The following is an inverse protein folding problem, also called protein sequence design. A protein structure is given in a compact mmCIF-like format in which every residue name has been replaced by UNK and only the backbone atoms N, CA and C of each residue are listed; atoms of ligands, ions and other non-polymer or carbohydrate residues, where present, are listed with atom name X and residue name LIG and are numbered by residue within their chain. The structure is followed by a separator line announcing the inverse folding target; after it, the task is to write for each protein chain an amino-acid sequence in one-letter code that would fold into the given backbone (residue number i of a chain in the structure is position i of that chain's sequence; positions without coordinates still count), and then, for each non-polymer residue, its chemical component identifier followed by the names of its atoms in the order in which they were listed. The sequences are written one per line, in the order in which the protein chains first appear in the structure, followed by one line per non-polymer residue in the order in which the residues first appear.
data_IF_522420252011
#
_entry.id   IF_522420252011
#
_cell.length_a   1.000
_cell.length_b   1.000
_cell.length_c   1.000
_cell.angle_alpha   90.00
_cell.angle_beta   90.00
_cell.angle_gamma   90.00
#
_symmetry.space_group_name_H-M   'P 1'
#
loop_
_entity.id
_entity.type
_entity.pdbx_description
1 polymer ?
#
# COMPACT_ATOMS: atom_id res chain seq x y z
N UNK A 1 -29.71 13.31 -4.85
CA UNK A 1 -29.86 12.03 -5.12
C UNK A 1 -29.39 11.08 -3.72
N UNK A 2 -30.47 9.98 -3.16
CA UNK A 2 -30.26 8.98 -2.36
C UNK A 2 -29.51 7.94 -3.23
N UNK A 3 -28.50 6.93 -2.79
CA UNK A 3 -27.93 5.30 -3.40
C UNK A 3 -27.57 4.50 -2.52
N UNK A 4 -28.05 3.09 -2.73
CA UNK A 4 -27.28 2.65 -1.78
C UNK A 4 -26.03 2.09 -2.23
N UNK A 5 -25.10 2.32 -1.39
CA UNK A 5 -23.78 1.55 -1.36
C UNK A 5 -23.47 0.54 -0.53
N UNK A 6 -22.33 -0.25 -0.44
CA UNK A 6 -21.75 -1.43 -0.13
C UNK A 6 -20.34 -1.34 0.28
N UNK A 7 -19.52 -1.21 1.07
CA UNK A 7 -18.51 -1.25 1.62
C UNK A 7 -18.08 -2.43 1.94
N UNK A 8 -17.00 -3.46 1.11
CA UNK A 8 -16.42 -4.64 1.88
C UNK A 8 -14.90 -4.72 1.96
N UNK A 9 -14.45 -4.29 3.20
CA UNK A 9 -12.77 -4.26 3.86
C UNK A 9 -12.62 -5.65 4.83
N UNK A 10 -11.67 -6.38 4.66
CA UNK A 10 -11.52 -7.52 5.70
C UNK A 10 -10.03 -7.55 5.43
N UNK A 11 -9.50 -7.85 6.49
CA UNK A 11 -8.04 -8.10 6.81
C UNK A 11 -7.86 -9.51 5.73
N UNK A 12 -8.77 -10.41 5.64
CA UNK A 12 -8.73 -11.32 4.32
C UNK A 12 -8.16 -10.73 3.18
N UNK A 13 -9.00 -10.04 2.93
CA UNK A 13 -8.63 -9.07 1.53
C UNK A 13 -7.13 -8.63 1.50
N UNK A 14 -6.03 -9.58 1.33
CA UNK A 14 -4.86 -9.27 1.67
C UNK A 14 -3.84 -10.27 0.15
N UNK A 15 -3.13 -9.49 -0.11
CA UNK A 15 -1.81 -9.97 -0.60
C UNK A 15 -0.59 -9.55 -0.28
N UNK A 16 0.90 -10.28 -0.05
CA UNK A 16 1.69 -10.07 0.66
C UNK A 16 2.71 -10.51 -0.59
N UNK A 17 3.18 -9.25 -1.77
CA UNK A 17 3.82 -9.46 -2.70
C UNK A 17 4.94 -8.41 -2.76
N UNK A 18 6.42 -8.82 -3.51
CA UNK A 18 7.37 -7.85 -3.85
C UNK A 18 7.15 -7.87 -4.85
N UNK A 19 7.71 -5.92 -5.21
CA UNK A 19 8.04 -5.36 -6.08
C UNK A 19 9.11 -4.22 -6.19
N UNK A 20 8.99 -3.90 -7.45
CA UNK A 20 9.43 -2.11 -7.39
C UNK A 20 8.90 -1.51 -8.43
N UNK A 21 9.03 -0.56 -8.36
CA UNK A 21 8.73 0.71 -9.42
C UNK A 21 9.83 1.00 -10.17
N UNK A 22 9.26 1.21 -12.08
CA UNK A 22 10.74 1.73 -12.66
C UNK A 22 9.91 2.56 -13.28
N UNK A 23 10.05 3.77 -13.88
CA UNK A 23 9.76 4.37 -15.04
C UNK A 23 11.05 5.39 -15.62
N UNK A 24 10.59 6.04 -16.17
CA UNK A 24 12.26 6.22 -17.35
C UNK A 24 13.34 7.68 -16.39
N UNK A 25 14.40 6.98 -16.14
CA UNK A 25 15.30 7.14 -15.65
C UNK A 25 15.22 7.38 -14.31
N UNK A 26 14.34 6.17 -13.37
CA UNK A 26 13.94 5.91 -12.24
C UNK A 26 13.63 4.67 -11.92
N UNK A 27 14.63 4.02 -10.96
CA UNK A 27 14.24 2.91 -10.62
C UNK A 27 14.37 2.51 -8.88
N UNK A 28 13.73 2.45 -8.26
CA UNK A 28 13.45 1.70 -7.13
C UNK A 28 14.16 0.77 -6.33
N UNK A 29 14.71 0.09 -5.46
CA UNK A 29 14.93 -0.86 -4.91
C UNK A 29 14.06 -1.60 -4.70
N UNK A 30 14.30 -2.86 -5.14
CA UNK A 30 13.36 -4.13 -4.54
C UNK A 30 12.77 -4.24 -3.37
N UNK A 31 11.28 -4.44 -3.12
CA UNK A 31 11.19 -4.67 -1.59
C UNK A 31 9.87 -5.36 -1.91
N UNK A 32 8.71 -4.89 -0.36
CA UNK A 32 7.25 -5.57 -0.88
C UNK A 32 6.76 -5.20 0.12
N UNK A 33 5.48 -5.33 0.16
CA UNK A 33 3.93 -4.51 1.09
C UNK A 33 3.42 -6.02 1.20
N UNK A 34 2.58 -5.74 2.56
CA UNK A 34 1.16 -6.15 2.46
C UNK A 34 -0.03 -5.93 1.93
N UNK A 35 -0.18 -5.57 1.10
CA UNK A 35 -1.35 -5.20 0.18
C UNK A 35 -2.63 -5.17 0.67
N UNK A 36 -3.40 -4.58 0.49
CA UNK A 36 -4.73 -4.29 1.45
C UNK A 36 -5.77 -4.11 0.11
N UNK A 37 -6.79 -4.66 0.18
CA UNK A 37 -8.16 -4.42 -0.92
C UNK A 37 -9.46 -4.31 -0.42
N UNK A 38 -10.09 -3.30 -1.00
CA UNK A 38 -10.57 -2.60 -0.34
C UNK A 38 -12.06 -2.65 -1.74
N UNK A 39 -13.76 -3.02 -1.66
CA UNK A 39 -14.43 -3.60 -2.60
C UNK A 39 -15.69 -1.60 -2.20
N UNK A 40 -16.16 -1.24 -3.13
CA UNK A 40 -16.87 -0.69 -2.30
C UNK A 40 -18.04 -0.59 -4.12
N UNK A 41 -19.41 -1.10 -4.03
CA UNK A 41 -20.37 -1.28 -5.01
C UNK A 41 -21.45 -0.13 -4.42
N UNK A 42 -21.81 0.53 -5.71
CA UNK A 42 -22.35 1.44 -5.62
C UNK A 42 -23.93 1.26 -6.73
N UNK A 43 -25.55 1.50 -5.99
CA UNK A 43 -26.37 0.80 -6.97
C UNK A 43 -27.67 1.73 -6.56
N UNK A 44 -28.82 1.30 -6.76
CA UNK A 44 -30.14 2.27 -7.02
C UNK A 44 -30.63 2.65 -5.65
N UNK A 45 -31.70 3.43 -5.98
CA UNK A 45 -32.33 3.91 -4.66
C UNK A 45 -33.18 2.65 -3.88
N UNK A 46 -33.15 0.92 -4.88
CA UNK A 46 -33.81 0.13 -4.48
C UNK A 46 -32.84 -0.86 -4.48
N UNK A 47 -33.14 -1.55 -3.15
CA UNK A 47 -32.34 -2.71 -2.41
C UNK A 47 -33.24 -4.13 -3.21
N UNK A 48 -32.66 -5.39 -3.54
CA UNK A 48 -33.59 -6.23 -3.55
C UNK A 48 -34.91 -6.63 -2.38
N UNK A 49 -35.69 -7.66 -2.92
CA UNK A 49 -37.14 -7.67 -1.96
C UNK A 49 -36.49 -8.91 -1.33
N UNK A 50 -35.32 -9.60 -1.27
CA UNK A 50 -34.25 -10.15 -0.12
C UNK A 50 -33.56 -9.22 0.55
N UNK A 51 -33.99 -7.78 0.94
CA UNK A 51 -33.06 -6.55 1.67
C UNK A 51 -31.67 -6.55 1.46
N UNK A 52 -30.94 -6.78 0.15
CA UNK A 52 -29.83 -6.47 -0.36
C UNK A 52 -29.37 -5.62 -1.09
N UNK A 53 -28.43 -4.87 -1.32
CA UNK A 53 -27.74 -4.29 -2.18
C UNK A 53 -27.15 -5.87 -3.57
N UNK A 54 -26.22 -6.36 -2.67
CA UNK A 54 -25.95 -7.76 -2.85
C UNK A 54 -25.30 -8.32 -1.46
N UNK A 55 -25.46 -9.77 -1.55
CA UNK A 55 -25.02 -10.57 -0.19
C UNK A 55 -23.50 -10.13 -0.49
N UNK A 56 -22.59 -10.09 0.29
CA UNK A 56 -21.28 -9.97 1.45
C UNK A 56 -20.67 -11.18 1.15
N UNK A 57 -21.01 -12.09 0.83
CA UNK A 57 -20.29 -13.76 0.84
C UNK A 57 -20.00 -13.41 -0.49
N UNK A 58 -20.40 -13.06 -1.67
CA UNK A 58 -20.68 -12.73 -2.98
C UNK A 58 -19.20 -12.43 -3.43
N UNK A 59 -19.30 -11.14 -2.74
CA UNK A 59 -18.43 -10.15 -2.50
C UNK A 59 -16.93 -10.39 -2.08
N UNK A 60 -16.60 -11.23 -0.85
CA UNK A 60 -16.12 -11.90 -0.01
C UNK A 60 -15.34 -12.62 -0.56
N UNK A 61 -15.83 -13.64 -1.35
CA UNK A 61 -15.11 -14.84 -1.93
C UNK A 61 -14.36 -14.71 -3.10
N UNK A 62 -14.93 -13.63 -4.09
CA UNK A 62 -14.08 -12.96 -4.77
C UNK A 62 -12.88 -12.39 -4.64
N UNK A 63 -13.09 -11.43 -3.26
CA UNK A 63 -11.73 -10.38 -3.19
C UNK A 63 -10.83 -11.40 -2.62
N UNK A 64 -10.79 -12.95 -2.19
CA UNK A 64 -10.19 -13.30 -1.05
C UNK A 64 -9.47 -14.37 -2.82
N UNK A 65 -10.36 -14.51 -3.45
CA UNK A 65 -9.76 -15.40 -4.79
C UNK A 65 -8.75 -14.84 -5.33
N UNK A 66 -9.25 -13.28 -5.72
CA UNK A 66 -8.03 -12.40 -6.44
C UNK A 66 -6.85 -12.41 -5.87
N UNK A 67 -7.08 -11.89 -4.26
CA UNK A 67 -5.97 -11.41 -3.83
C UNK A 67 -5.20 -12.79 -3.39
N UNK A 68 -5.83 -13.84 -3.54
CA UNK A 68 -4.40 -15.11 -3.11
C UNK A 68 -3.68 -15.53 -4.78
N UNK A 69 -4.45 -15.35 -5.75
CA UNK A 69 -3.93 -15.78 -6.57
C UNK A 69 -2.40 -14.51 -7.25
N UNK A 70 -2.41 -12.96 -6.43
CA UNK A 70 -1.17 -12.53 -5.87
C UNK A 70 -0.21 -12.26 -4.64
N UNK A 71 -0.75 -13.44 -3.80
CA UNK A 71 -0.10 -13.29 -2.55
C UNK A 71 1.27 -14.46 -2.46
N UNK A 72 2.21 -14.28 -2.17
CA UNK A 72 3.58 -14.51 -2.16
C UNK A 72 4.54 -14.49 -3.91
N UNK A 73 4.14 -13.85 -4.59
CA UNK A 73 4.74 -13.39 -5.43
C UNK A 73 5.30 -12.29 -5.45
N UNK A 74 6.12 -11.98 -6.84
CA UNK A 74 6.93 -10.92 -7.19
C UNK A 74 5.74 -9.97 -8.36
N UNK A 75 5.78 -9.08 -8.43
CA UNK A 75 4.29 -8.70 -9.06
C UNK A 75 5.62 -7.85 -10.54
N UNK A 76 5.21 -8.84 -11.41
CA UNK A 76 5.85 -8.49 -12.73
C UNK A 76 5.05 -7.77 -14.22
N UNK A 77 5.31 -6.52 -13.92
CA UNK A 77 4.64 -5.22 -15.09
C UNK A 77 4.90 -5.64 -16.51
N UNK A 78 4.02 -6.61 -17.16
CA UNK A 78 4.13 -7.22 -18.44
C UNK A 78 4.70 -6.09 -19.48
N UNK A 79 4.01 -4.83 -19.27
CA UNK A 79 4.04 -3.63 -20.38
C UNK A 79 4.95 -2.75 -20.01
N UNK A 80 5.98 -3.10 -19.03
CA UNK A 80 6.66 -1.96 -19.02
C UNK A 80 7.46 -1.33 -20.02
N UNK A 81 7.31 -0.12 -20.14
CA UNK A 81 8.57 0.49 -21.26
C UNK A 81 9.90 0.65 -21.19
N UNK A 82 10.24 0.57 -19.72
CA UNK A 82 11.66 0.48 -19.18
C UNK A 82 12.53 -0.55 -18.46
N UNK A 83 11.42 -1.43 -18.52
CA UNK A 83 12.20 -3.01 -18.06
C UNK A 83 11.87 -3.89 -19.13
N UNK A 84 13.42 -4.57 -19.28
CA UNK A 84 13.16 -5.62 -20.46
C UNK A 84 13.10 -6.88 -19.48
N UNK A 85 12.23 -7.86 -20.01
CA UNK A 85 11.65 -8.74 -19.67
C UNK A 85 11.92 -9.92 -20.42
N UNK A 86 12.50 -11.22 -20.05
CA UNK A 86 12.91 -12.07 -20.71
C UNK A 86 12.74 -13.43 -20.18
N UNK A 87 12.17 -14.40 -20.76
CA UNK A 87 12.39 -15.82 -20.36
C UNK A 87 13.91 -16.40 -20.53
N UNK A 88 14.14 -17.03 -19.71
CA UNK A 88 15.28 -17.98 -19.74
C UNK A 88 15.25 -18.78 -19.26
N UNK A 89 16.05 -19.98 -19.71
CA UNK A 89 15.61 -21.43 -19.44
C UNK A 89 17.17 -21.57 -18.90
N UNK A 90 17.27 -22.51 -17.68
CA UNK A 90 18.17 -22.34 -17.29
C UNK A 90 18.16 -24.32 -16.48
N UNK A 91 19.16 -24.88 -17.47
CA UNK A 91 19.46 -26.60 -16.34
C UNK A 91 20.07 -26.70 -15.55
N UNK A 92 19.81 -26.94 -14.16
CA UNK A 92 20.55 -27.19 -13.41
C UNK A 92 20.21 -29.06 -13.13
N UNK A 93 20.95 -29.71 -12.84
CA UNK A 93 20.92 -31.55 -12.45
C UNK A 93 19.86 -32.21 -13.79
N UNK A 94 19.56 -30.97 -15.26
CA UNK A 94 18.86 -31.85 -16.04
C UNK A 94 17.56 -32.14 -15.85
N UNK A 95 17.00 -30.92 -15.23
CA UNK A 95 15.45 -30.64 -15.33
C UNK A 95 15.75 -28.85 -15.37
N UNK A 96 15.16 -28.84 -16.63
CA UNK A 96 15.01 -27.21 -17.41
C UNK A 96 13.64 -26.61 -16.49
N UNK A 97 14.30 -25.56 -15.89
CA UNK A 97 13.52 -24.97 -15.13
C UNK A 97 13.47 -22.96 -15.94
N UNK A 98 11.94 -22.33 -16.17
CA UNK A 98 12.07 -21.38 -16.37
C UNK A 98 12.42 -20.04 -15.16
N UNK A 99 13.18 -19.38 -15.90
CA UNK A 99 13.29 -18.01 -14.99
C UNK A 99 12.94 -16.47 -16.17
N UNK A 100 12.83 -15.71 -15.18
CA UNK A 100 12.21 -14.68 -15.71
C UNK A 100 13.66 -13.47 -14.98
N UNK A 101 14.45 -13.05 -16.72
CA UNK A 101 15.24 -12.04 -16.51
C UNK A 101 14.68 -10.44 -16.77
N UNK A 102 14.85 -9.96 -15.71
CA UNK A 102 14.68 -8.21 -15.77
C UNK A 102 15.95 -7.81 -16.17
N UNK A 103 16.04 -6.57 -16.84
CA UNK A 103 17.20 -5.77 -16.92
C UNK A 103 16.73 -3.87 -17.45
N UNK A 104 16.79 -3.53 -15.97
CA UNK A 104 16.44 -2.49 -16.11
C UNK A 104 17.62 -1.22 -16.66
N UNK A 105 17.00 -0.21 -17.00
CA UNK A 105 17.76 1.05 -18.06
C UNK A 105 19.15 1.18 -17.03
N UNK A 106 19.09 1.65 -15.98
CA UNK A 106 20.36 1.39 -15.03
C UNK A 106 21.31 0.43 -15.37
N UNK A 107 21.06 -0.77 -15.92
CA UNK A 107 21.74 -1.96 -15.99
C UNK A 107 21.93 -3.01 -14.66
N UNK A 108 20.86 -2.69 -13.67
CA UNK A 108 20.44 -3.32 -12.96
C UNK A 108 19.77 -5.17 -13.37
N UNK A 109 19.99 -5.79 -12.95
CA UNK A 109 19.52 -7.28 -13.56
C UNK A 109 18.87 -8.03 -12.20
N UNK A 110 17.32 -8.49 -12.44
CA UNK A 110 17.03 -9.29 -11.50
C UNK A 110 17.06 -10.92 -12.13
N UNK A 111 16.89 -11.49 -11.71
CA UNK A 111 16.22 -13.09 -12.17
C UNK A 111 15.67 -13.47 -11.05
N UNK A 112 14.53 -14.21 -11.38
CA UNK A 112 13.25 -14.39 -10.71
C UNK A 112 12.72 -16.34 -11.51
N UNK A 113 12.90 -17.06 -10.11
CA UNK A 113 11.85 -18.46 -10.98
C UNK A 113 10.68 -17.70 -11.76
N UNK A 114 10.43 -18.60 -12.71
CA UNK A 114 8.65 -18.22 -13.52
C UNK A 114 7.54 -18.02 -12.53
N UNK A 115 7.64 -19.53 -11.59
CA UNK A 115 6.94 -19.57 -10.84
C UNK A 115 6.18 -18.76 -9.70
N UNK A 116 7.51 -17.91 -9.47
CA UNK A 116 7.33 -17.09 -8.24
C UNK A 116 6.92 -15.51 -8.71
N UNK A 117 6.45 -15.21 -9.99
CA UNK A 117 5.94 -14.00 -10.56
C UNK A 117 4.89 -13.76 -11.07
N UNK A 118 3.78 -13.20 -10.61
CA UNK A 118 2.86 -12.75 -10.77
C UNK A 118 2.99 -12.21 -12.22
N UNK A 119 2.61 -12.19 -13.15
CA UNK A 119 2.53 -11.54 -14.48
C UNK A 119 1.32 -10.71 -14.71
N UNK A 120 1.35 -9.25 -15.05
CA UNK A 120 0.27 -8.61 -14.69
C UNK A 120 -0.08 -7.94 -15.79
N UNK A 121 -0.08 -7.54 -16.88
CA UNK A 121 -0.81 -6.56 -17.79
C UNK A 121 -0.76 -5.33 -16.81
N UNK A 122 0.35 -4.56 -16.76
CA UNK A 122 0.30 -2.91 -15.92
C UNK A 122 1.66 -2.88 -16.49
N UNK A 123 2.10 -1.67 -16.73
CA UNK A 123 3.11 -1.13 -17.22
C UNK A 123 4.33 -0.79 -16.05
N UNK A 124 3.46 -0.11 -14.34
CA UNK A 124 4.38 0.05 -13.24
C UNK A 124 3.69 -0.97 -12.47
N UNK A 125 4.54 -1.18 -11.71
CA UNK A 125 3.85 -2.43 -10.25
C UNK A 125 3.59 -1.23 -9.00
N UNK A 126 2.67 0.09 -9.63
CA UNK A 126 2.10 0.89 -8.55
C UNK A 126 0.94 0.26 -8.15
N UNK A 127 0.43 1.26 -6.63
CA UNK A 127 -1.23 0.78 -6.34
C UNK A 127 -2.13 1.44 -6.98
N UNK A 128 -2.14 2.43 -8.04
CA UNK A 128 -3.01 2.90 -8.98
C UNK A 128 -2.91 1.72 -9.76
N UNK A 129 -2.26 1.13 -10.66
CA UNK A 129 -2.02 -0.02 -11.73
C UNK A 129 -2.88 -1.18 -11.59
N UNK A 130 -2.18 -1.53 -9.72
CA UNK A 130 -2.99 -2.60 -9.08
C UNK A 130 -4.82 -2.31 -8.61
N UNK A 131 -5.22 -1.37 -8.47
CA UNK A 131 -6.21 -0.88 -8.60
C UNK A 131 -7.12 -0.98 -10.26
N UNK A 132 -6.96 -0.52 -10.62
CA UNK A 132 -7.09 -1.07 -12.00
C UNK A 132 -7.21 -2.62 -12.54
N UNK A 133 -6.05 -3.07 -12.41
CA UNK A 133 -6.27 -4.40 -12.88
C UNK A 133 -6.95 -5.28 -11.64
N UNK A 134 -6.82 -5.03 -10.55
CA UNK A 134 -7.91 -6.03 -9.41
C UNK A 134 -9.13 -5.49 -10.06
N UNK A 135 -9.93 -4.13 -10.30
CA UNK A 135 -10.89 -3.69 -10.74
C UNK A 135 -11.52 -4.90 -12.01
N UNK A 136 -10.86 -4.90 -12.93
CA UNK A 136 -10.90 -5.78 -13.99
C UNK A 136 -11.14 -7.08 -13.86
N UNK A 137 -10.26 -7.78 -12.96
CA UNK A 137 -10.07 -9.31 -12.21
C UNK A 137 -11.37 -9.32 -11.56
N UNK A 138 -12.06 -8.38 -10.43
CA UNK A 138 -13.24 -8.68 -9.49
C UNK A 138 -14.39 -8.72 -9.81
N UNK A 139 -14.82 -7.45 -11.50
CA UNK A 139 -16.01 -7.29 -12.61
C UNK A 139 -16.40 -9.07 -12.88
N UNK A 140 -15.10 -9.48 -13.29
CA UNK A 140 -15.25 -10.45 -13.89
C UNK A 140 -15.83 -11.48 -13.40
N UNK A 141 -15.41 -12.08 -11.56
CA UNK A 141 -16.11 -12.70 -11.51
C UNK A 141 -16.95 -12.64 -10.41
N UNK A 142 -17.77 -10.95 -10.36
CA UNK A 142 -18.58 -11.11 -9.41
C UNK A 142 -19.56 -11.13 -10.73
N UNK A 143 -19.94 -11.05 -11.84
CA UNK A 143 -20.66 -10.82 -12.97
C UNK A 143 -21.10 -9.42 -13.64
N UNK A 144 -20.72 -8.65 -14.75
CA UNK A 144 -21.21 -7.61 -14.33
C UNK A 144 -22.80 -7.87 -14.74
N UNK A 145 -23.44 -8.67 -15.43
CA UNK A 145 -24.82 -8.97 -15.47
C UNK A 145 -25.76 -9.13 -13.97
N UNK A 146 -25.14 -9.93 -13.30
CA UNK A 146 -25.51 -9.64 -11.85
C UNK A 146 -25.59 -8.67 -11.08
N UNK A 147 -24.25 -7.87 -11.33
CA UNK A 147 -24.75 -6.28 -10.75
C UNK A 147 -25.64 -5.53 -11.19
N UNK A 148 -25.73 -5.58 -12.51
CA UNK A 148 -26.18 -4.12 -13.22
C UNK A 148 -28.55 -5.06 -13.03
N UNK A 149 -28.59 -6.33 -12.87
CA UNK A 149 -29.39 -6.94 -12.69
C UNK A 149 -29.53 -6.76 -10.97
N UNK A 150 -28.87 -6.65 -10.21
CA UNK A 150 -29.48 -6.08 -9.09
C UNK A 150 -29.40 -4.63 -8.49
N UNK A 151 -29.34 -3.60 -9.95
CA UNK A 151 -29.30 -2.39 -9.67
C UNK A 151 -28.30 -1.55 -9.66
N UNK A 152 -26.75 -2.65 -9.03
CA UNK A 152 -25.25 -1.86 -8.71
C UNK A 152 -24.74 -1.16 -10.33
N UNK A 153 -24.35 -0.13 -10.45
CA UNK A 153 -24.10 0.31 -11.41
C UNK A 153 -22.56 1.07 -11.37
N UNK A 154 -21.69 1.00 -10.22
CA UNK A 154 -20.31 1.61 -9.97
C UNK A 154 -19.81 0.82 -8.72
N UNK A 155 -18.52 0.11 -9.66
CA UNK A 155 -17.81 -0.32 -8.74
C UNK A 155 -16.28 0.27 -8.38
N UNK A 156 -16.37 0.24 -7.11
CA UNK A 156 -14.39 1.19 -6.93
C UNK A 156 -13.96 -0.16 -5.92
N UNK A 157 -12.35 -0.39 -6.53
CA UNK A 157 -11.26 -0.64 -5.51
C UNK A 157 -10.18 0.23 -5.09
N UNK A 158 -9.96 -0.16 -4.02
CA UNK A 158 -9.49 0.83 -2.94
C UNK A 158 -7.96 -0.28 -2.91
N UNK A 159 -6.56 0.04 -3.33
CA UNK A 159 -5.67 -1.29 -2.78
C UNK A 159 -4.74 -0.06 -1.94
N UNK A 160 -4.17 -0.53 -0.60
CA UNK A 160 -3.00 0.12 0.20
C UNK A 160 -2.25 -0.76 0.24
N UNK A 161 -0.93 0.25 -0.03
CA UNK A 161 0.27 -0.55 0.25
C UNK A 161 0.77 -0.44 1.72
N UNK A 162 0.46 0.55 2.13
CA UNK A 162 0.79 0.86 3.82
C UNK A 162 -0.69 1.53 4.52
N UNK A 163 -0.70 1.14 5.49
CA UNK A 163 -1.35 2.18 6.61
C UNK A 163 -1.45 3.76 5.89
N UNK A 164 -2.42 4.07 5.53
CA UNK A 164 -2.61 6.28 5.13
C UNK A 164 -2.07 6.08 4.13
N UNK A 165 -1.42 4.83 3.18
CA UNK A 165 -1.14 5.17 1.55
C UNK A 165 -2.11 4.08 0.62
N UNK A 166 -3.10 5.04 0.05
CA UNK A 166 -3.72 3.89 -1.27
C UNK A 166 -4.06 4.83 -2.30
N UNK A 167 -4.78 3.99 -3.10
CA UNK A 167 -4.91 4.32 -4.85
C UNK A 167 -6.43 3.66 -5.11
N UNK A 168 -7.43 4.39 -5.14
CA UNK A 168 -8.46 3.99 -5.74
C UNK A 168 -9.36 4.40 -7.02
N UNK A 169 -9.26 3.50 -7.66
CA UNK A 169 -10.20 3.08 -9.43
C UNK A 169 -11.32 2.94 -9.25
N UNK A 170 -12.47 4.18 -9.55
CA UNK A 170 -13.92 3.89 -9.96
C UNK A 170 -14.25 3.88 -10.96
N UNK A 171 -14.77 2.95 -11.80
CA UNK A 171 -15.80 2.84 -13.17
C UNK A 171 -17.11 2.36 -13.11
N UNK A 172 -17.85 2.96 -14.51
CA UNK A 172 -19.69 2.37 -14.20
C UNK A 172 -19.31 1.15 -14.96
N UNK A 173 -20.14 0.12 -14.54
CA UNK A 173 -20.24 -1.26 -14.32
C UNK A 173 -20.69 -1.48 -16.13
N UNK A 174 -20.07 -2.11 -16.54
CA UNK A 174 -20.86 -2.30 -18.15
C UNK A 174 -21.93 -2.70 -18.22
N UNK A 175 -22.84 -3.01 -19.55
CA UNK A 175 -24.23 -3.55 -19.12
C UNK A 175 -23.57 -5.25 -20.31
N UNK A 176 -22.67 -5.34 -20.70
CA UNK A 176 -22.16 -6.98 -21.18
C UNK A 176 -20.48 -6.57 -21.23
N UNK A 177 -19.68 -7.73 -20.54
CA UNK A 177 -18.44 -7.60 -20.67
C UNK A 177 -17.98 -9.33 -21.89
N UNK A 178 -17.40 -8.43 -22.57
CA UNK A 178 -16.91 -9.18 -23.75
C UNK A 178 -15.45 -9.95 -23.26
N UNK A 179 -15.04 -11.04 -23.35
CA UNK A 179 -13.24 -11.52 -23.01
C UNK A 179 -12.48 -10.34 -23.56
N UNK A 180 -12.92 -10.20 -24.88
CA UNK A 180 -12.17 -9.56 -26.14
C UNK A 180 -12.75 -7.40 -26.33
N UNK A 181 -13.15 -7.20 -25.01
CA UNK A 181 -13.88 -5.80 -25.06
C UNK A 181 -12.83 -4.87 -24.98
N UNK A 182 -12.52 -3.91 -25.83
CA UNK A 182 -11.88 -3.11 -25.95
C UNK A 182 -11.84 -1.95 -25.09
N UNK A 183 -13.26 -1.67 -24.52
CA UNK A 183 -13.63 -0.49 -23.70
C UNK A 183 -13.18 -1.03 -21.92
N UNK A 184 -12.72 -2.23 -21.78
CA UNK A 184 -11.60 -2.21 -20.91
C UNK A 184 -10.58 -3.06 -21.09
N UNK A 185 -10.08 -2.98 -21.87
CA UNK A 185 -8.58 -2.80 -21.66
C UNK A 185 -7.99 -2.25 -20.87
N UNK A 186 -7.29 -3.11 -19.75
CA UNK A 186 -6.29 -2.48 -18.73
C UNK A 186 -5.10 -1.74 -19.26
N UNK A 187 -5.08 -1.32 -20.48
CA UNK A 187 -3.66 -0.98 -21.11
C UNK A 187 -4.23 0.79 -21.44
N UNK A 188 -5.51 0.22 -21.84
CA UNK A 188 -6.01 1.60 -22.74
C UNK A 188 -6.08 2.45 -21.24
N UNK A 189 -6.54 2.00 -19.62
CA UNK A 189 -6.79 2.98 -18.58
C UNK A 189 -5.26 3.45 -18.17
N UNK A 190 -4.11 2.32 -18.61
CA UNK A 190 -2.82 2.79 -17.45
C UNK A 190 -2.09 3.97 -19.03
N UNK A 191 -2.51 3.60 -19.84
CA UNK A 191 -1.26 4.31 -21.06
C UNK A 191 -1.92 5.40 -21.97
N UNK A 192 -3.23 5.69 -21.98
CA UNK A 192 -4.46 6.54 -22.77
C UNK A 192 -3.94 7.78 -21.74
N UNK A 193 -3.09 8.17 -20.83
CA UNK A 193 -3.15 9.65 -20.20
C UNK A 193 -2.24 10.52 -20.84
N UNK A 194 -2.99 11.80 -21.16
CA UNK A 194 -1.78 12.61 -21.44
C UNK A 194 -1.34 13.41 -20.28
N UNK A 195 -1.20 12.64 -19.03
CA UNK A 195 -0.75 13.68 -17.97
C UNK A 195 0.56 14.01 -17.72
N UNK A 196 1.29 14.95 -17.50
CA UNK A 196 2.98 14.76 -17.87
C UNK A 196 3.64 14.07 -16.22
N UNK A 197 4.26 13.50 -16.46
CA UNK A 197 5.13 12.62 -15.24
C UNK A 197 6.23 14.25 -15.06
N UNK A 198 5.26 14.99 -13.34
CA UNK A 198 6.19 15.70 -12.56
C UNK A 198 6.72 15.50 -11.93
N UNK A 199 7.92 15.74 -11.63
CA UNK A 199 8.95 14.76 -10.45
C UNK A 199 7.76 15.57 -9.34
N UNK A 200 7.95 15.18 -7.95
CA UNK A 200 7.72 15.46 -6.84
C UNK A 200 8.21 16.61 -6.59
N UNK A 201 7.36 17.91 -6.16
CA UNK A 201 8.30 18.81 -5.84
C UNK A 201 9.65 19.74 -5.17
N UNK A 202 9.37 18.51 -4.30
CA UNK A 202 10.35 17.82 -2.96
C UNK A 202 11.75 17.92 -4.14
N UNK A 203 11.94 17.69 -4.99
CA UNK A 203 12.82 17.19 -5.77
C UNK A 203 13.45 18.47 -6.87
N UNK A 204 12.93 19.42 -7.02
CA UNK A 204 12.92 20.77 -7.35
C UNK A 204 13.80 21.66 -6.85
N UNK A 205 13.59 21.02 -5.18
CA UNK A 205 14.68 22.43 -3.86
C UNK A 205 15.81 22.30 -4.78
N UNK A 206 16.72 23.06 -4.89
CA UNK A 206 18.10 23.22 -5.06
C UNK A 206 19.00 22.78 -3.87
N UNK A 207 19.66 22.00 -4.43
CA UNK A 207 20.83 21.51 -2.90
C UNK A 207 20.74 22.28 -2.24
N UNK A 208 20.89 21.77 -0.70
CA UNK A 208 21.42 22.28 0.02
C UNK A 208 22.43 23.36 0.51
N UNK A 209 22.55 24.46 0.26
CA UNK A 209 23.76 25.42 0.59
C UNK A 209 24.36 25.27 2.33
N UNK A 210 23.93 24.28 2.99
CA UNK A 210 23.80 24.17 4.31
C UNK A 210 25.28 23.85 4.51
N UNK A 211 26.21 22.58 3.45
CA UNK A 211 27.55 22.18 3.77
C UNK A 211 28.92 23.39 4.23
N UNK A 212 28.58 24.26 4.60
CA UNK A 212 29.61 25.26 4.66
C UNK A 212 29.15 26.22 5.86
N UNK A 213 29.30 26.10 7.30
CA UNK A 213 30.18 27.02 7.81
C UNK A 213 29.49 26.48 9.32
N UNK A 214 31.56 25.94 9.43
CA UNK A 214 31.62 25.62 11.07
C UNK A 214 31.42 27.12 11.58
N UNK A 215 30.71 27.57 12.64
CA UNK A 215 31.04 28.87 13.58
C UNK A 215 30.58 28.50 14.94
N UNK A 216 31.64 28.48 15.71
CA UNK A 216 30.61 28.58 17.06
C UNK A 216 29.69 28.73 17.75
N UNK A 217 28.70 28.58 18.36
CA UNK A 217 27.83 29.21 18.88
C UNK A 217 28.12 29.13 20.49
N UNK A 218 28.90 30.24 20.91
CA UNK A 218 28.65 31.06 22.45
C UNK A 218 27.53 31.64 22.68
N UNK A 219 27.50 30.96 23.84
CA UNK A 219 25.88 30.99 24.85
C UNK A 219 26.17 32.78 25.21
N UNK A 220 25.67 33.74 25.11
CA UNK A 220 25.21 34.81 26.05
C UNK A 220 24.00 35.03 26.33
N UNK A 221 22.94 34.91 27.00
CA UNK A 221 21.63 35.56 27.53
C UNK A 221 22.08 37.64 27.97
N UNK A 222 20.63 37.47 27.58
CA UNK A 222 19.40 37.91 28.19
C UNK A 222 18.66 39.32 27.89
N UNK A 223 17.40 39.18 27.88
CA UNK A 223 16.42 40.37 28.16
C UNK A 223 16.03 40.64 27.19
N UNK A 224 14.36 40.20 26.45
CA UNK A 224 13.18 40.54 27.75
C UNK A 224 11.92 39.63 27.34
N UNK A 225 11.04 39.98 27.85
CA UNK A 225 9.69 39.18 28.37
C UNK A 225 9.08 39.63 27.02
N UNK A 226 7.72 39.41 26.64
CA UNK A 226 6.29 38.31 27.14
C UNK A 226 5.66 37.21 26.17
N UNK A 227 4.78 37.09 27.26
CA UNK A 227 3.35 35.98 26.18
C UNK A 227 3.46 34.48 26.03
N UNK A 228 2.93 33.76 26.97
CA UNK A 228 1.84 32.57 26.92
C UNK A 228 2.61 31.69 25.76
N UNK A 229 3.31 30.51 26.03
CA UNK A 229 2.72 29.39 25.44
C UNK A 229 4.06 28.45 26.38
N UNK A 230 3.35 27.28 26.58
CA UNK A 230 3.80 26.10 27.53
C UNK A 230 5.12 25.74 26.92
N UNK A 231 6.19 26.46 27.81
CA UNK A 231 7.99 25.70 27.66
C UNK A 231 7.82 24.01 28.73
N UNK A 232 8.03 23.52 27.43
CA UNK A 232 8.34 22.09 27.92
C UNK A 232 9.75 22.60 28.86
N UNK A 233 10.09 22.54 29.75
CA UNK A 233 11.31 22.81 30.45
C UNK A 233 12.47 21.72 30.50
N UNK A 234 13.74 21.80 30.18
CA UNK A 234 14.29 20.57 29.87
C UNK A 234 14.56 19.70 30.84
N UNK A 235 14.47 20.02 32.19
CA UNK A 235 13.90 18.88 33.52
C UNK A 235 13.04 17.51 33.42
N UNK A 236 11.54 18.65 32.88
CA UNK A 236 10.92 17.45 32.55
C UNK A 236 11.02 16.57 30.83
N UNK A 237 12.19 16.96 30.30
CA UNK A 237 12.46 15.93 29.09
C UNK A 237 13.32 15.28 29.91
N UNK A 238 14.17 15.59 30.51
CA UNK A 238 15.52 14.67 31.07
C UNK A 238 14.73 14.02 32.16
N UNK A 239 13.73 14.11 32.75
CA UNK A 239 13.27 12.66 34.10
C UNK A 239 12.64 12.33 32.99
N UNK A 240 11.63 12.36 31.56
CA UNK A 240 11.29 11.67 30.68
C UNK A 240 12.13 10.59 30.27
N UNK A 241 13.07 10.96 29.45
CA UNK A 241 14.37 10.31 29.12
C UNK A 241 14.78 9.09 29.95
N UNK A 242 15.15 9.72 30.92
CA UNK A 242 15.69 8.71 32.19
C UNK A 242 14.53 7.67 32.65
N UNK A 243 13.08 7.64 32.86
CA UNK A 243 12.62 6.73 33.11
C UNK A 243 11.90 6.19 31.84
N UNK A 244 12.31 6.49 30.70
CA UNK A 244 12.01 5.46 29.37
C UNK A 244 13.30 4.84 29.29
N UNK A 245 14.33 4.78 29.61
CA UNK A 245 15.63 4.24 29.70
C UNK A 245 15.19 3.32 31.00
N UNK A 246 15.09 3.49 31.77
CA UNK A 246 15.01 2.35 32.75
C UNK A 246 13.65 1.38 32.45
N UNK A 247 12.83 2.07 31.74
CA UNK A 247 12.12 1.07 31.10
C UNK A 247 12.28 0.15 29.95
N UNK A 248 13.34 0.38 29.11
CA UNK A 248 14.22 -0.32 28.07
C UNK A 248 14.80 -1.40 28.76
N UNK A 249 15.55 -1.10 29.61
CA UNK A 249 17.00 -1.98 30.52
C UNK A 249 15.68 -2.72 31.10
N UNK A 250 14.74 -2.32 31.85
CA UNK A 250 13.96 -3.77 32.43
C UNK A 250 13.37 -4.56 31.31
N UNK A 251 13.15 -4.47 30.00
CA UNK A 251 12.78 -5.17 29.15
C UNK A 251 13.94 -5.94 28.28
N UNK A 252 15.21 -5.43 28.41
CA UNK A 252 16.24 -5.93 28.25
C UNK A 252 17.10 -7.36 29.19
N UNK A 253 16.73 -7.06 30.14
CA UNK A 253 16.95 -8.08 31.25
C UNK A 253 16.38 -9.49 31.53
N UNK A 254 14.86 -9.53 30.57
CA UNK A 254 14.16 -10.80 30.17
C UNK A 254 13.82 -11.16 31.54
N UNK A 255 13.34 -10.40 32.02
CA UNK A 255 12.24 -10.93 33.64
C UNK A 255 11.22 -10.82 32.85
N UNK A 256 10.55 -11.01 32.53
CA UNK A 256 9.01 -11.84 31.87
C UNK A 256 9.21 -13.37 32.03
N UNK A 257 9.25 -13.81 32.43
CA UNK A 257 8.64 -15.02 33.01
C UNK A 257 7.56 -15.00 33.58
N UNK A 258 6.34 -15.22 33.67
CA UNK A 258 5.31 -15.16 33.84
C UNK A 258 4.92 -15.43 35.37
N UNK A 259 4.34 -14.30 36.22
CA UNK A 259 3.91 -13.56 36.99
C UNK A 259 2.92 -12.58 37.15
N UNK A 260 1.83 -12.44 37.61
CA UNK A 260 0.86 -11.29 37.94
C UNK A 260 1.42 -10.17 38.31
N UNK A 261 2.33 -10.37 39.39
CA UNK A 261 3.03 -8.50 39.95
C UNK A 261 3.46 -8.22 38.70
N UNK A 262 4.08 -8.33 37.94
CA UNK A 262 5.11 -7.06 36.75
C UNK A 262 4.22 -6.32 36.27
N UNK A 263 2.76 -6.67 35.93
CA UNK A 263 1.49 -5.81 35.26
C UNK A 263 1.03 -4.91 36.15
N UNK A 264 0.84 -5.13 37.37
CA UNK A 264 0.56 -3.74 37.75
C UNK A 264 2.15 -2.86 37.95
N UNK A 265 3.38 -2.98 38.15
CA UNK A 265 4.40 -2.13 38.44
C UNK A 265 3.96 -1.17 36.78
N UNK A 266 4.34 -1.99 35.23
CA UNK A 266 4.02 -1.08 34.33
C UNK A 266 2.46 -0.54 34.06
N UNK A 267 1.28 -0.81 34.67
CA UNK A 267 0.29 0.17 35.04
C UNK A 267 1.02 1.31 35.92
N UNK A 268 1.55 1.27 37.02
CA UNK A 268 1.45 2.54 37.72
C UNK A 268 2.35 3.11 36.93
N UNK A 269 3.60 2.73 36.33
CA UNK A 269 4.37 3.32 35.82
C UNK A 269 4.08 4.51 34.30
N UNK A 270 2.98 3.55 33.64
CA UNK A 270 2.46 4.04 32.38
C UNK A 270 1.63 5.51 33.13
N UNK A 271 0.83 5.00 34.15
CA UNK A 271 -0.12 6.25 35.01
C UNK A 271 0.46 7.62 34.77
N UNK A 272 1.51 7.51 35.41
CA UNK A 272 2.22 8.66 36.02
C UNK A 272 3.21 9.35 34.74
N UNK A 273 3.19 8.75 33.73
CA UNK A 273 3.83 9.14 32.27
C UNK A 273 2.43 10.01 32.07
N UNK A 274 1.41 9.37 31.58
CA UNK A 274 0.03 10.11 31.11
C UNK A 274 -0.36 11.50 31.91
N UNK A 275 0.12 11.67 33.50
CA UNK A 275 0.12 12.33 34.12
C UNK A 275 0.78 13.62 33.67
N UNK A 276 2.26 13.40 33.62
CA UNK A 276 3.38 14.19 33.38
C UNK A 276 2.74 14.84 32.07
N UNK A 277 1.86 13.87 30.91
CA UNK A 277 2.03 14.45 29.53
C UNK A 277 0.51 15.29 29.25
N UNK A 278 -0.24 15.62 30.02
CA UNK A 278 -1.66 16.35 30.41
C UNK A 278 -1.29 17.58 31.19
#
# INVERSE_FOLDING_TARGET
RCQFEISVAKESFKFNAAHFVAFKGYRERLHGHNYLVSIRLIGSRKIGRDGYVLDYGCVKKVAKNVCKELNEHFICPMLSDVIKIETVVEGINGKAKDHLKLTCEDGTIFVFPRDDCAMLPIVHATTEELAIYLWRKIIVDLDCVLLKSRGINTMEITVAEAPGQEATFRLEIPEIMKEDDPMFDIMTYITAGDIPVEGCASQLLPPDESATNSLKCQIDSQATNNSSSKKCCEDCVNSLSKKLEKLALAIDDGKFADKTDSKKDLSSTLDELKAIMN
#
